data_IF_809516325019
#
_entry.id   IF_809516325019
#
_cell.length_a   1.000
_cell.length_b   1.000
_cell.length_c   1.000
_cell.angle_alpha   90.00
_cell.angle_beta   90.00
_cell.angle_gamma   90.00
#
_symmetry.space_group_name_H-M   'P 1'
#
loop_
_entity.id
_entity.type
_entity.pdbx_description
1 polymer ?
#
# COMPACT_ATOMS: atom_id res chain seq x y z
N UNK A 1 -12.08 -21.19 -23.24
CA UNK A 1 -11.07 -21.49 -22.04
C UNK A 1 -11.56 -19.45 -21.71
N UNK A 2 -12.19 -19.08 -20.43
CA UNK A 2 -11.80 -17.58 -19.70
C UNK A 2 -10.58 -17.32 -19.47
N UNK A 3 -9.52 -16.50 -19.86
CA UNK A 3 -8.23 -16.40 -19.29
C UNK A 3 -8.40 -16.27 -18.11
N UNK A 4 -7.23 -16.47 -16.96
CA UNK A 4 -7.31 -16.13 -15.59
C UNK A 4 -6.28 -15.16 -15.66
N UNK A 5 -6.44 -14.26 -14.66
CA UNK A 5 -6.04 -12.91 -14.71
C UNK A 5 -5.99 -13.09 -13.19
N UNK A 6 -4.46 -12.72 -12.81
CA UNK A 6 -4.02 -12.61 -11.35
C UNK A 6 -3.85 -10.95 -10.62
N UNK A 7 -4.63 -10.61 -9.38
CA UNK A 7 -4.02 -9.48 -8.82
C UNK A 7 -3.18 -9.74 -7.39
N UNK A 8 -1.87 -9.63 -7.76
CA UNK A 8 -1.48 -9.80 -6.43
C UNK A 8 -1.40 -8.83 -5.22
N UNK A 9 -2.09 -8.87 -4.50
CA UNK A 9 -2.20 -7.62 -3.51
C UNK A 9 -1.21 -7.90 -2.43
N UNK A 10 -0.87 -6.75 -1.69
CA UNK A 10 0.52 -6.86 -0.46
C UNK A 10 -0.04 -5.97 0.65
N UNK A 11 0.37 -4.58 -0.06
CA UNK A 11 0.21 -3.49 0.93
C UNK A 11 -0.55 -2.39 0.55
N UNK A 12 -1.37 -2.30 -0.39
CA UNK A 12 -1.70 -1.49 -1.50
C UNK A 12 -3.17 -1.96 -0.83
N UNK A 13 -3.80 -1.54 -0.27
CA UNK A 13 -5.35 -1.76 0.42
C UNK A 13 -6.48 -0.98 -0.24
N UNK A 14 -6.11 -0.21 -1.47
CA UNK A 14 -6.77 0.79 -2.22
C UNK A 14 -7.34 0.55 -3.44
N UNK A 15 -8.81 0.91 -3.71
CA UNK A 15 -8.94 1.59 -5.01
C UNK A 15 -7.96 2.32 -6.11
N UNK A 16 -8.65 3.63 -5.58
CA UNK A 16 -7.71 4.95 -6.01
C UNK A 16 -6.42 4.11 -6.40
N UNK A 17 -5.89 5.18 -7.22
CA UNK A 17 -4.52 4.73 -8.08
C UNK A 17 -3.93 3.89 -7.45
N UNK A 18 -4.38 2.80 -7.65
CA UNK A 18 -3.31 1.48 -8.16
C UNK A 18 -3.61 1.32 -9.25
N UNK A 19 -2.11 1.42 -9.48
CA UNK A 19 -1.66 1.07 -10.86
C UNK A 19 -1.82 -0.54 -11.44
N UNK A 20 -1.38 -1.25 -10.32
CA UNK A 20 -1.45 -3.08 -10.85
C UNK A 20 -3.50 -2.87 -10.94
N UNK A 21 -4.15 -2.68 -10.16
CA UNK A 21 -5.13 -2.84 -10.05
C UNK A 21 -6.25 -2.12 -11.34
N UNK A 22 -5.68 -1.00 -11.62
CA UNK A 22 -5.69 -0.34 -12.70
C UNK A 22 -5.65 -0.58 -14.26
N UNK A 23 -4.49 -1.52 -14.46
CA UNK A 23 -3.72 -1.73 -15.68
C UNK A 23 -4.93 -3.42 -15.65
N UNK A 24 -4.82 -4.02 -14.85
CA UNK A 24 -5.38 -5.07 -14.97
C UNK A 24 -6.92 -5.30 -15.26
N UNK A 25 -7.98 -4.15 -15.01
CA UNK A 25 -9.02 -3.92 -14.82
C UNK A 25 -9.01 -3.43 -16.33
N UNK A 26 -8.37 -3.42 -17.23
CA UNK A 26 -8.37 -2.48 -18.72
C UNK A 26 -8.58 -3.70 -19.48
N UNK A 27 -8.01 -4.96 -19.28
CA UNK A 27 -8.12 -6.11 -19.72
C UNK A 27 -10.04 -6.67 -20.09
N UNK A 28 -10.51 -6.00 -19.44
CA UNK A 28 -11.73 -6.32 -19.37
C UNK A 28 -12.37 -7.80 -19.11
N UNK A 29 -11.65 -9.03 -18.41
CA UNK A 29 -12.00 -10.14 -18.20
C UNK A 29 -12.21 -10.39 -17.06
N UNK A 30 -12.40 -11.62 -16.36
CA UNK A 30 -12.24 -12.08 -15.37
C UNK A 30 -11.40 -11.67 -14.51
N UNK A 31 -11.11 -10.93 -13.25
CA UNK A 31 -10.21 -11.06 -12.21
C UNK A 31 -10.16 -11.70 -11.11
N UNK A 32 -8.99 -12.40 -10.73
CA UNK A 32 -8.71 -12.51 -9.26
C UNK A 32 -7.80 -11.88 -8.68
N UNK A 33 -8.06 -11.40 -7.27
CA UNK A 33 -7.34 -10.66 -6.62
C UNK A 33 -7.07 -11.51 -5.45
N UNK A 34 -6.03 -11.79 -5.02
CA UNK A 34 -6.02 -12.37 -3.64
C UNK A 34 -4.79 -11.83 -2.88
N UNK A 35 -4.63 -12.19 -1.59
CA UNK A 35 -3.25 -11.29 -0.56
C UNK A 35 -3.08 -12.75 0.13
N UNK A 36 -1.80 -12.80 0.72
CA UNK A 36 -1.18 -13.70 1.23
C UNK A 36 -0.81 -13.78 2.31
N UNK A 37 -1.03 -14.06 3.70
CA UNK A 37 -0.76 -13.81 4.88
C UNK A 37 -0.04 -14.88 5.25
N UNK A 38 1.05 -14.33 5.60
CA UNK A 38 2.43 -14.96 6.50
C UNK A 38 2.74 -14.81 7.62
N UNK A 39 2.53 -16.12 8.85
CA UNK A 39 1.94 -15.65 10.15
C UNK A 39 3.61 -15.18 10.48
N UNK A 40 4.31 -15.77 10.29
CA UNK A 40 5.94 -15.73 10.20
C UNK A 40 5.95 -13.83 10.45
N UNK A 41 5.69 -13.06 9.21
CA UNK A 41 6.23 -11.70 9.52
C UNK A 41 5.21 -10.82 10.48
N UNK A 42 3.83 -11.51 11.07
CA UNK A 42 2.73 -10.97 12.01
C UNK A 42 3.36 -11.70 13.31
N UNK A 43 4.13 -12.18 13.50
CA UNK A 43 4.15 -13.04 14.62
C UNK A 43 4.55 -11.28 15.44
N UNK A 44 3.59 -11.77 16.73
CA UNK A 44 3.98 -10.63 18.06
C UNK A 44 3.40 -9.12 17.48
N UNK A 45 2.99 -9.09 16.55
CA UNK A 45 2.04 -8.03 15.68
C UNK A 45 0.80 -7.81 15.70
N UNK A 46 0.32 -7.53 17.49
CA UNK A 46 -1.62 -8.51 17.51
C UNK A 46 -2.33 -7.02 16.79
N UNK A 47 -1.95 -5.59 17.06
CA UNK A 47 -2.32 -4.46 16.52
C UNK A 47 -2.38 -4.17 15.27
N UNK A 48 -0.98 -4.62 14.43
CA UNK A 48 -1.28 -4.61 13.03
C UNK A 48 -2.21 -5.89 12.64
N UNK A 49 -2.28 -7.10 13.58
CA UNK A 49 -2.83 -8.25 12.93
C UNK A 49 -4.46 -7.63 13.06
N UNK A 50 -4.90 -6.79 13.86
CA UNK A 50 -6.47 -6.41 13.58
C UNK A 50 -6.99 -5.47 13.10
N UNK A 51 -5.39 -4.63 12.74
CA UNK A 51 -5.27 -3.58 11.27
C UNK A 51 -5.94 -4.14 10.21
N UNK A 52 -4.57 -4.98 9.98
CA UNK A 52 -5.12 -5.85 8.67
C UNK A 52 -5.96 -6.73 8.77
N UNK A 53 -7.07 -7.01 9.51
CA UNK A 53 -7.95 -7.62 9.24
C UNK A 53 -9.17 -7.21 8.70
N UNK A 54 -9.44 -5.99 9.95
CA UNK A 54 -10.35 -4.67 9.14
C UNK A 54 -10.14 -4.38 8.09
N UNK A 55 -8.89 -3.79 7.53
CA UNK A 55 -8.48 -3.66 6.48
C UNK A 55 -9.22 -4.78 5.05
N UNK A 56 -8.13 -6.15 5.53
CA UNK A 56 -8.72 -6.83 4.89
C UNK A 56 -10.42 -6.98 4.52
N UNK A 57 -10.91 -6.76 5.78
CA UNK A 57 -12.87 -7.28 5.24
C UNK A 57 -13.28 -5.89 4.54
N UNK A 58 -12.77 -4.99 4.77
CA UNK A 58 -13.38 -3.65 4.01
C UNK A 58 -12.76 -3.45 2.42
N UNK A 59 -11.68 -4.02 2.22
CA UNK A 59 -10.87 -3.94 0.83
C UNK A 59 -11.38 -5.42 -0.24
N UNK A 60 -12.04 -5.98 0.55
CA UNK A 60 -12.74 -7.10 -0.01
C UNK A 60 -13.77 -6.32 -0.57
N UNK A 61 -14.87 -5.99 0.49
CA UNK A 61 -16.17 -5.03 0.15
C UNK A 61 -16.25 -4.17 -0.88
N UNK A 62 -14.96 -3.68 -1.05
CA UNK A 62 -14.57 -2.98 -1.93
C UNK A 62 -14.16 -3.35 -3.27
N UNK A 63 -13.64 -4.25 -3.59
CA UNK A 63 -13.40 -5.26 -4.61
C UNK A 63 -14.42 -5.98 -5.11
N UNK A 64 -15.68 -6.30 -4.35
CA UNK A 64 -16.89 -7.17 -4.74
C UNK A 64 -17.99 -6.11 -5.12
N UNK A 65 -17.90 -4.99 -4.96
CA UNK A 65 -18.53 -4.03 -5.25
C UNK A 65 -18.33 -3.83 -6.79
N UNK A 66 -17.26 -3.99 -6.86
CA UNK A 66 -16.57 -3.78 -8.41
C UNK A 66 -16.08 -5.10 -9.40
N UNK A 67 -16.79 -5.86 -8.95
CA UNK A 67 -16.89 -7.40 -9.53
C UNK A 67 -15.68 -8.03 -9.72
N UNK A 68 -14.51 -7.84 -8.87
CA UNK A 68 -13.82 -8.36 -8.50
C UNK A 68 -13.69 -9.51 -7.56
N UNK A 69 -13.20 -10.65 -7.52
CA UNK A 69 -13.36 -11.96 -6.68
C UNK A 69 -11.94 -10.87 -5.77
N UNK A 70 -12.26 -11.09 -4.76
CA UNK A 70 -10.83 -11.72 -3.63
C UNK A 70 -10.78 -12.87 -2.47
N UNK A 71 -9.37 -12.99 -2.54
CA UNK A 71 -9.36 -14.42 -1.55
C UNK A 71 -8.11 -14.14 -1.04
N UNK A 72 -8.28 -14.88 0.41
CA UNK A 72 -7.39 -14.76 1.11
C UNK A 72 -6.33 -15.87 1.98
N UNK A 73 -5.07 -15.61 1.78
CA UNK A 73 -4.29 -16.93 2.39
C UNK A 73 -4.01 -17.23 3.12
N UNK A 74 -3.35 -18.64 3.92
CA UNK A 74 -2.37 -18.12 5.24
C UNK A 74 -1.26 -19.07 4.82
N UNK A 75 -0.28 -18.58 4.31
CA UNK A 75 0.98 -19.08 3.87
C UNK A 75 2.28 -18.51 3.44
N UNK A 76 3.59 -18.99 3.43
CA UNK A 76 4.50 -18.20 2.37
C UNK A 76 4.25 -17.61 0.98
N UNK A 77 4.41 -16.77 0.38
CA UNK A 77 4.04 -15.75 -0.25
C UNK A 77 5.17 -16.59 -2.05
N UNK A 78 6.33 -17.20 -1.21
CA UNK A 78 6.66 -17.99 -2.87
C UNK A 78 6.53 -18.86 -2.73
N UNK A 79 5.80 -19.95 -1.38
CA UNK A 79 5.69 -21.13 -1.69
C UNK A 79 4.51 -21.38 -2.14
N UNK A 80 3.22 -20.33 -1.89
CA UNK A 80 1.88 -20.65 -2.33
C UNK A 80 1.99 -20.13 -4.04
N UNK A 81 2.89 -18.84 -4.05
CA UNK A 81 2.69 -18.42 -6.06
C UNK A 81 2.99 -19.41 -6.48
N UNK A 82 4.35 -20.30 -6.12
CA UNK A 82 4.98 -21.18 -6.84
C UNK A 82 4.09 -22.58 -7.19
N UNK A 83 3.13 -22.55 -6.23
CA UNK A 83 2.21 -24.09 -6.57
C UNK A 83 0.63 -23.33 -7.41
N UNK A 84 0.29 -22.29 -7.10
CA UNK A 84 -0.67 -21.72 -8.05
C UNK A 84 0.23 -21.88 -9.50
N UNK A 85 1.45 -21.11 -9.46
CA UNK A 85 1.79 -21.26 -11.28
C UNK A 85 1.84 -22.62 -12.28
N UNK A 86 2.25 -23.46 -10.86
CA UNK A 86 2.32 -24.82 -11.70
C UNK A 86 0.97 -25.29 -11.69
N UNK A 87 0.44 -25.36 -11.05
CA UNK A 87 -1.15 -26.25 -10.88
C UNK A 87 -2.23 -24.95 -11.88
N UNK A 88 -2.34 -23.82 -12.24
CA UNK A 88 -3.01 -23.23 -13.07
C UNK A 88 -2.29 -22.90 -14.15
N UNK A 89 -2.93 -22.64 -15.25
CA UNK A 89 -2.29 -21.48 -16.37
C UNK A 89 -2.97 -20.44 -16.13
N UNK A 90 -2.41 -19.72 -15.77
CA UNK A 90 -2.56 -18.34 -15.24
C UNK A 90 -1.76 -17.39 -16.79
N UNK A 91 -2.62 -16.81 -17.50
CA UNK A 91 -2.22 -15.56 -18.82
C UNK A 91 -1.92 -14.75 -18.05
N UNK A 92 -2.49 -14.11 -16.98
CA UNK A 92 -1.59 -12.71 -16.83
C UNK A 92 -1.39 -12.68 -15.47
N UNK A 93 -0.43 -11.75 -14.78
CA UNK A 93 -0.21 -11.85 -13.20
C UNK A 93 0.29 -10.44 -12.69
N UNK A 94 -0.24 -9.51 -12.12
CA UNK A 94 -0.25 -8.12 -11.95
C UNK A 94 0.04 -8.24 -10.25
N UNK A 95 1.22 -6.78 -10.35
CA UNK A 95 1.17 -6.52 -8.61
C UNK A 95 1.85 -5.28 -8.60
N UNK A 96 1.84 -4.61 -7.17
CA UNK A 96 2.51 -3.70 -7.15
C UNK A 96 4.22 -3.81 -6.55
N UNK A 97 5.06 -2.99 -6.90
CA UNK A 97 6.64 -3.49 -6.57
C UNK A 97 6.50 -2.64 -4.51
N UNK A 98 6.95 -3.27 -3.97
CA UNK A 98 7.35 -2.74 -3.02
C UNK A 98 9.13 -2.28 -2.78
N UNK A 99 9.35 -1.14 -1.92
CA UNK A 99 10.25 -0.15 -1.93
C UNK A 99 11.49 -0.50 -0.68
N UNK A 100 11.49 -2.37 -1.09
CA UNK A 100 11.70 -2.75 0.61
C UNK A 100 13.11 -3.74 -0.05
N UNK A 101 14.18 -3.48 0.14
CA UNK A 101 15.21 -4.95 -0.04
C UNK A 101 14.65 -6.57 0.37
N UNK A 102 13.72 -6.71 1.12
CA UNK A 102 13.90 -8.09 1.57
C UNK A 102 12.17 -8.54 0.98
N UNK A 103 11.52 -7.51 0.13
CA UNK A 103 10.44 -7.80 -0.58
C UNK A 103 11.08 -7.96 -2.24
N UNK A 104 11.94 -7.00 -1.99
CA UNK A 104 12.65 -7.26 -3.70
C UNK A 104 12.87 -8.90 -3.96
N UNK A 105 13.31 -9.36 -2.69
CA UNK A 105 13.90 -10.62 -2.83
C UNK A 105 12.88 -11.64 -3.25
N UNK A 106 11.85 -11.14 -2.59
CA UNK A 106 10.52 -12.18 -2.45
C UNK A 106 10.02 -11.97 -3.90
N UNK A 107 10.08 -10.87 -4.37
CA UNK A 107 9.51 -10.69 -5.93
C UNK A 107 10.30 -11.25 -7.08
N UNK A 108 11.97 -11.00 -6.79
CA UNK A 108 12.55 -11.39 -7.91
C UNK A 108 12.32 -13.15 -8.05
N UNK A 109 12.22 -13.60 -6.54
CA UNK A 109 11.93 -15.22 -6.73
C UNK A 109 10.75 -15.56 -7.41
N UNK A 110 9.63 -14.42 -7.14
CA UNK A 110 8.50 -15.02 -8.09
C UNK A 110 8.44 -14.57 -9.37
N UNK A 111 8.73 -13.80 -9.73
CA UNK A 111 9.17 -13.25 -11.10
C UNK A 111 9.90 -14.30 -12.00
N UNK A 112 11.26 -14.89 -11.41
CA UNK A 112 12.23 -16.41 -12.03
C UNK A 112 10.87 -17.30 -12.03
N UNK A 113 10.34 -17.61 -11.28
CA UNK A 113 8.95 -18.61 -11.20
C UNK A 113 7.93 -18.42 -12.29
N UNK A 114 7.44 -16.98 -12.46
CA UNK A 114 6.40 -16.87 -13.45
C UNK A 114 7.08 -17.15 -14.89
N UNK A 115 8.71 -16.32 -15.35
CA UNK A 115 9.29 -16.63 -16.68
C UNK A 115 9.70 -18.07 -16.69
N UNK A 116 9.69 -19.21 -15.86
CA UNK A 116 9.87 -20.43 -16.20
C UNK A 116 8.57 -20.92 -16.59
N UNK A 117 7.18 -20.50 -16.12
CA UNK A 117 6.34 -21.42 -17.01
C UNK A 117 5.69 -20.22 -17.78
N UNK A 118 6.16 -19.19 -18.52
CA UNK A 118 5.83 -18.38 -19.61
C UNK A 118 4.77 -17.92 -18.92
N UNK A 119 4.56 -17.26 -17.96
CA UNK A 119 3.33 -16.38 -17.48
C UNK A 119 3.75 -15.28 -17.97
N UNK A 120 2.38 -14.24 -18.49
CA UNK A 120 2.64 -12.87 -18.42
C UNK A 120 2.42 -12.09 -17.24
N UNK A 121 3.23 -11.21 -16.99
CA UNK A 121 3.26 -10.58 -15.58
C UNK A 121 3.63 -8.75 -16.05
N UNK A 122 3.06 -8.03 -15.07
CA UNK A 122 2.76 -6.78 -14.85
C UNK A 122 3.27 -6.19 -13.43
N UNK A 123 4.76 -5.83 -13.51
CA UNK A 123 5.03 -4.68 -11.83
C UNK A 123 5.08 -3.44 -12.00
N UNK A 124 4.23 -2.73 -10.96
CA UNK A 124 4.28 -1.30 -10.99
C UNK A 124 4.71 -0.25 -10.01
N UNK A 125 4.93 -0.02 -9.96
CA UNK A 125 5.37 1.53 -8.59
C UNK A 125 4.37 2.30 -8.26
N UNK A 126 4.05 2.00 -6.77
CA UNK A 126 2.75 2.37 -6.30
C UNK A 126 3.40 3.08 -5.14
N UNK A 127 4.50 2.54 -3.98
CA UNK A 127 4.36 2.85 -2.70
C UNK A 127 5.00 4.12 -2.32
N UNK A 128 5.84 4.69 -4.09
CA UNK A 128 6.85 6.18 -3.32
C UNK A 128 5.96 6.75 -4.43
N UNK A 129 6.47 8.32 -3.77
CA UNK A 129 6.31 9.77 -4.42
C UNK A 129 7.11 9.76 -5.94
N UNK A 130 8.40 9.32 -5.93
CA UNK A 130 8.94 9.15 -7.11
C UNK A 130 10.17 8.16 -6.30
N UNK A 131 11.07 7.36 -7.52
CA UNK A 131 12.04 6.80 -7.32
C UNK A 131 13.08 7.32 -6.77
N UNK A 132 13.52 6.34 -5.59
CA UNK A 132 15.03 6.96 -4.86
C UNK A 132 15.83 7.11 -5.74
N UNK A 133 16.08 6.35 -6.46
CA UNK A 133 17.52 6.74 -7.29
C UNK A 133 17.35 7.28 -8.88
N UNK A 134 16.11 8.36 -8.63
CA UNK A 134 16.31 9.23 -10.03
C UNK A 134 16.94 10.45 -9.36
N UNK A 135 16.53 10.69 -7.66
CA UNK A 135 17.18 11.71 -7.36
C UNK A 135 18.59 12.09 -6.51
N UNK A 136 19.14 12.09 -7.98
CA UNK A 136 20.93 11.95 -7.52
C UNK A 136 21.29 13.86 -7.42
N UNK A 137 22.45 13.87 -6.89
CA UNK A 137 23.39 15.17 -6.86
C UNK A 137 23.97 15.57 -8.60
N UNK A 138 24.19 16.58 -8.30
CA UNK A 138 24.69 16.63 -9.95
C UNK A 138 26.17 16.52 -11.12
N UNK A 139 26.63 15.29 -9.83
CA UNK A 139 28.17 14.63 -9.85
C UNK A 139 27.20 13.33 -10.08
N UNK A 140 26.05 12.63 -10.23
CA UNK A 140 25.22 11.62 -9.88
C UNK A 140 25.23 10.66 -8.90
N UNK A 141 25.73 11.21 -8.25
CA UNK A 141 26.05 10.44 -6.55
C UNK A 141 25.12 10.59 -5.40
N UNK A 142 24.22 9.28 -4.93
CA UNK A 142 23.35 9.98 -3.80
C UNK A 142 23.85 11.02 -2.78
N UNK A 143 22.64 11.17 -2.66
CA UNK A 143 22.17 12.20 -1.17
C UNK A 143 22.69 11.37 -0.03
N UNK A 144 23.53 11.90 0.80
CA UNK A 144 23.46 11.28 2.73
C UNK A 144 23.03 12.06 3.42
N UNK A 145 22.46 13.69 2.78
CA UNK A 145 21.87 14.30 4.10
C UNK A 145 20.53 14.59 3.84
N UNK A 146 19.18 14.41 4.67
CA UNK A 146 17.76 14.75 3.99
C UNK A 146 17.91 15.97 3.24
N UNK A 147 17.79 17.58 4.14
CA UNK A 147 17.90 18.26 3.48
C UNK A 147 17.80 18.76 2.29
N UNK A 148 19.05 18.54 1.73
CA UNK A 148 19.49 18.72 0.21
C UNK A 148 18.70 17.35 -0.68
N UNK A 149 18.55 16.48 -0.48
CA UNK A 149 17.94 15.43 -0.62
C UNK A 149 16.19 16.03 -1.00
N UNK A 150 15.21 16.27 -0.01
CA UNK A 150 14.28 16.79 -0.20
C UNK A 150 13.98 18.03 -1.30
N UNK A 151 15.46 19.38 -1.22
CA UNK A 151 15.02 20.15 -1.70
C UNK A 151 14.96 19.82 -3.88
N UNK A 152 15.89 18.68 -3.70
CA UNK A 152 16.27 18.30 -4.91
C UNK A 152 14.96 17.47 -5.44
N UNK A 153 14.70 16.24 -4.82
CA UNK A 153 13.34 15.75 -5.20
C UNK A 153 12.01 16.50 -5.08
N UNK A 154 11.79 17.73 -4.17
CA UNK A 154 10.56 18.36 -4.49
C UNK A 154 10.36 19.36 -5.80
N UNK A 155 11.81 19.80 -6.21
CA UNK A 155 11.84 20.35 -7.10
C UNK A 155 11.67 19.37 -8.52
N UNK A 156 12.43 18.14 -8.18
CA UNK A 156 12.19 17.23 -9.78
C UNK A 156 10.60 16.94 -10.26
N UNK A 157 10.38 16.56 -8.54
CA UNK A 157 9.08 16.16 -8.26
C UNK A 157 7.50 17.20 -8.87
N UNK A 158 8.07 18.26 -8.39
CA UNK A 158 7.24 19.55 -9.35
C UNK A 158 7.19 20.03 -10.14
N UNK A 159 8.25 19.62 -11.29
CA UNK A 159 8.93 19.52 -12.92
C UNK A 159 8.01 18.53 -13.83
N UNK A 160 7.62 17.50 -13.12
CA UNK A 160 7.49 16.36 -13.50
C UNK A 160 5.64 16.28 -13.37
N UNK A 161 5.15 16.73 -13.28
CA UNK A 161 3.70 16.77 -12.91
C UNK A 161 2.93 16.42 -13.86
N UNK A 162 2.43 15.24 -14.12
CA UNK A 162 1.65 14.64 -14.42
C UNK A 162 1.13 14.22 -13.87
N UNK A 163 -0.47 14.66 -13.02
CA UNK A 163 -1.23 13.67 -12.16
C UNK A 163 -2.61 13.90 -12.64
N UNK A 164 -2.39 12.35 -13.13
CA UNK A 164 -3.59 11.85 -13.59
C UNK A 164 -4.11 10.73 -12.53
N UNK A 165 -5.14 11.31 -11.87
CA UNK A 165 -5.95 10.32 -11.16
C UNK A 165 -6.61 9.05 -12.33
N UNK A 166 -5.96 8.25 -12.00
CA UNK A 166 -6.85 6.86 -12.89
C UNK A 166 -8.01 5.64 -12.47
N UNK A 167 -8.82 6.57 -13.16
CA UNK A 167 -10.41 6.13 -12.59
C UNK A 167 -10.66 4.41 -12.99
N UNK A 168 -10.84 3.77 -12.33
CA UNK A 168 -10.84 2.22 -12.66
C UNK A 168 -12.76 1.99 -13.50
N UNK A 169 -12.16 1.87 -14.62
CA UNK A 169 -14.11 1.57 -14.79
C UNK A 169 -14.45 0.08 -15.14
N UNK A 170 -15.54 -0.72 -13.88
CA UNK A 170 -15.79 -1.43 -14.40
C UNK A 170 -17.68 -1.65 -14.07
N UNK A 171 -17.76 -3.59 -14.66
CA UNK A 171 -19.15 -3.69 -14.56
C UNK A 171 -19.71 -4.02 -13.19
N UNK A 172 -20.67 -3.60 -12.96
CA UNK A 172 -21.09 -3.76 -11.01
C UNK A 172 -21.81 -5.01 -11.10
N UNK A 173 -20.32 -6.20 -10.65
CA UNK A 173 -21.38 -6.93 -10.09
C UNK A 173 -20.93 -8.08 -9.03
N UNK A 174 -21.56 -9.03 -8.42
CA UNK A 174 -21.55 -9.48 -6.66
C UNK A 174 -21.28 -10.67 -6.95
N UNK A 175 -19.44 -10.53 -6.11
CA UNK A 175 -18.90 -11.90 -6.32
C UNK A 175 -18.70 -12.10 -4.78
N UNK A 176 -19.16 -13.31 -4.10
CA UNK A 176 -18.86 -13.43 -2.87
C UNK A 176 -17.66 -14.73 -2.61
N UNK A 177 -16.48 -14.58 -1.90
CA UNK A 177 -15.85 -15.30 -1.43
C UNK A 177 -15.63 -15.45 -0.19
N UNK A 178 -15.35 -16.57 0.37
CA UNK A 178 -15.81 -17.01 1.71
C UNK A 178 -14.14 -16.41 2.25
N UNK A 179 -14.02 -15.60 2.95
CA UNK A 179 -12.54 -15.58 3.44
C UNK A 179 -12.06 -16.06 5.08
N UNK A 180 -13.58 -16.48 5.74
CA UNK A 180 -13.52 -16.17 6.84
C UNK A 180 -12.79 -16.81 7.86
N UNK A 181 -11.81 -18.47 7.45
CA UNK A 181 -11.29 -18.78 7.91
C UNK A 181 -9.92 -18.06 8.29
N UNK A 182 -9.31 -17.43 7.10
CA UNK A 182 -8.08 -16.89 7.62
C UNK A 182 -8.08 -15.72 8.14
N UNK A 183 -9.49 -14.84 8.32
CA UNK A 183 -9.69 -14.20 8.73
C UNK A 183 -9.48 -14.18 9.83
N UNK A 184 -10.28 -15.07 10.60
CA UNK A 184 -10.39 -15.37 11.67
C UNK A 184 -9.29 -15.63 12.45
N UNK A 185 -8.03 -16.28 11.67
CA UNK A 185 -6.69 -16.53 11.74
C UNK A 185 -5.50 -15.66 12.34
N UNK A 186 -6.16 -14.15 11.11
CA UNK A 186 -5.55 -12.92 11.53
C UNK A 186 -6.04 -12.13 12.79
N UNK A 187 -7.60 -11.72 13.07
CA UNK A 187 -7.95 -11.48 14.07
C UNK A 187 -7.26 -12.26 15.27
N UNK A 188 -6.88 -11.01 16.59
CA UNK A 188 -6.04 -11.08 17.81
C UNK A 188 -6.80 -11.83 18.95
N UNK A 189 -6.53 -12.60 18.98
CA UNK A 189 -7.24 -13.61 20.06
C UNK A 189 -7.95 -13.18 21.32
N UNK A 190 -6.97 -11.72 21.80
CA UNK A 190 -7.40 -10.88 23.10
C UNK A 190 -8.33 -9.72 22.42
N UNK A 191 -9.41 -9.40 22.91
CA UNK A 191 -10.61 -7.91 22.35
C UNK A 191 -10.44 -6.82 22.80
N UNK A 192 -8.85 -7.03 23.15
CA UNK A 192 -8.10 -5.47 23.79
C UNK A 192 -8.40 -4.53 22.19
N UNK A 193 -8.65 -4.32 21.34
CA UNK A 193 -9.19 -4.13 19.57
C UNK A 193 -10.49 -3.66 20.02
N UNK A 194 -11.42 -3.72 20.75
CA UNK A 194 -12.87 -3.08 21.29
C UNK A 194 -12.34 -1.82 21.60
N UNK A 195 -11.59 -0.96 22.32
CA UNK A 195 -11.22 0.22 22.50
C UNK A 195 -11.29 0.51 21.24
N UNK A 196 -10.24 0.32 20.60
CA UNK A 196 -10.02 0.81 19.37
C UNK A 196 -10.90 0.94 18.29
N UNK A 197 -11.67 0.03 18.27
CA UNK A 197 -12.67 -0.07 17.27
C UNK A 197 -13.54 1.50 17.16
N UNK A 198 -13.91 1.71 18.66
CA UNK A 198 -14.29 3.52 18.92
C UNK A 198 -13.92 4.68 18.57
N UNK A 199 -12.77 4.21 17.95
CA UNK A 199 -11.66 5.36 17.49
C UNK A 199 -11.02 5.31 15.83
N UNK A 200 -11.22 3.93 15.90
CA UNK A 200 -10.50 3.80 14.28
C UNK A 200 -11.44 2.65 13.34
N UNK A 201 -11.41 3.12 12.42
CA UNK A 201 -12.06 2.19 11.14
C UNK A 201 -10.71 2.07 10.44
N UNK A 202 -10.17 1.07 10.47
CA UNK A 202 -9.27 0.46 9.15
C UNK A 202 -9.63 0.71 7.51
N UNK A 203 -8.91 1.08 6.69
CA UNK A 203 -9.09 1.12 5.57
C UNK A 203 -8.90 2.73 4.73
N UNK A 204 -9.19 2.26 3.39
CA UNK A 204 -9.22 3.54 2.33
C UNK A 204 -10.06 4.71 2.58
N UNK A 205 -11.44 4.26 2.79
CA UNK A 205 -12.23 5.40 3.47
C UNK A 205 -11.96 6.79 4.29
N UNK A 206 -11.80 5.78 5.77
CA UNK A 206 -11.16 6.43 6.20
C UNK A 206 -10.08 7.08 6.60
N UNK A 207 -9.37 6.75 5.63
CA UNK A 207 -7.66 7.11 5.01
C UNK A 207 -8.18 8.30 4.64
N UNK A 208 -9.06 8.34 3.20
CA UNK A 208 -9.78 9.78 2.88
C UNK A 208 -10.18 10.77 3.64
N UNK A 209 -10.71 10.39 4.88
CA UNK A 209 -11.84 11.54 5.65
C UNK A 209 -11.11 11.74 6.56
N UNK A 210 -10.12 11.30 7.09
CA UNK A 210 -8.98 11.70 7.88
C UNK A 210 -8.18 12.86 6.88
N UNK A 211 -7.62 12.47 5.94
CA UNK A 211 -6.91 13.60 5.34
C UNK A 211 -7.94 14.55 4.50
N UNK A 212 -8.95 14.57 4.02
CA UNK A 212 -9.69 15.70 4.04
C UNK A 212 -10.30 16.37 5.36
N UNK A 213 -10.53 16.09 6.42
CA UNK A 213 -10.40 16.67 7.98
C UNK A 213 -9.29 17.52 8.54
N UNK A 214 -7.77 16.49 7.90
CA UNK A 214 -6.65 16.96 8.52
C UNK A 214 -6.53 18.23 7.09
N UNK A 215 -6.76 18.25 6.45
CA UNK A 215 -6.54 19.38 5.22
C UNK A 215 -7.34 20.78 5.75
N UNK A 216 -9.06 20.15 6.07
CA UNK A 216 -9.85 21.63 6.14
C UNK A 216 -9.62 22.27 7.43
N UNK A 217 -9.32 21.17 8.75
CA UNK A 217 -9.09 21.97 9.93
C UNK A 217 -8.06 22.84 10.04
N UNK A 218 -7.19 22.38 8.45
CA UNK A 218 -5.71 23.39 8.96
C UNK A 218 -4.67 22.52 9.94
N UNK A 219 -3.65 22.24 9.62
CA UNK A 219 -1.93 23.14 10.14
C UNK A 219 -2.38 24.16 11.26
N UNK A 220 -2.97 24.02 12.06
CA UNK A 220 -2.76 24.73 13.68
C UNK A 220 -1.50 23.54 14.02
N UNK A 221 -0.35 24.16 14.26
CA UNK A 221 1.31 23.66 14.64
C UNK A 221 0.85 22.83 15.93
N UNK A 222 -0.18 22.73 16.45
CA UNK A 222 -0.08 21.31 17.11
C UNK A 222 -0.98 19.85 17.12
N UNK A 223 -0.56 18.89 16.30
CA UNK A 223 -0.83 17.90 16.01
C UNK A 223 -0.74 17.19 17.75
N UNK A 224 -1.68 16.11 18.83
CA UNK A 224 -1.05 15.41 19.38
C UNK A 224 -0.26 14.13 18.50
N UNK A 225 0.35 13.48 19.97
CA UNK A 225 1.45 12.35 19.31
C UNK A 225 0.63 11.36 18.20
N UNK A 226 -0.98 11.18 18.75
CA UNK A 226 -2.05 10.25 18.68
C UNK A 226 -2.12 10.53 16.98
N UNK A 227 -2.07 11.66 16.83
CA UNK A 227 -2.82 11.56 15.44
C UNK A 227 -1.32 11.35 14.12
N UNK A 228 0.21 11.70 14.79
CA UNK A 228 1.21 10.78 13.97
C UNK A 228 1.55 9.40 13.77
N UNK A 229 1.46 8.89 15.07
CA UNK A 229 0.77 7.23 15.60
C UNK A 229 0.02 6.83 14.11
N UNK A 230 -1.60 7.23 14.18
CA UNK A 230 -1.98 7.07 12.96
C UNK A 230 -1.80 7.35 11.05
N UNK A 231 -0.63 8.15 11.25
CA UNK A 231 0.05 8.68 10.03
C UNK A 231 0.50 7.09 9.56
N UNK A 232 1.32 6.85 10.65
CA UNK A 232 2.54 6.02 10.37
C UNK A 232 1.46 4.48 9.87
N UNK A 233 0.32 4.12 10.79
CA UNK A 233 -0.01 3.07 10.48
C UNK A 233 -0.59 2.93 9.39
N UNK A 234 -1.53 4.37 8.66
CA UNK A 234 -2.39 4.55 7.57
C UNK A 234 -1.47 4.17 6.06
N UNK A 235 -0.13 4.87 6.73
CA UNK A 235 1.07 4.91 5.16
C UNK A 235 1.76 3.21 5.88
N UNK A 236 2.04 2.54 6.47
CA UNK A 236 2.57 1.57 6.21
C UNK A 236 1.59 0.46 5.61
N UNK A 237 0.33 0.58 5.89
CA UNK A 237 -0.51 -0.39 4.78
C UNK A 237 -1.41 0.62 3.47
N UNK A 238 -0.46 1.68 3.18
CA UNK A 238 -0.93 2.72 1.78
C UNK A 238 -2.48 2.81 1.59
N UNK A 239 -2.51 2.89 2.62
CA UNK A 239 -4.53 2.97 2.63
C UNK A 239 -4.93 4.93 1.98
N UNK A 240 -3.52 6.36 2.20
CA UNK A 240 -3.26 7.43 1.69
C UNK A 240 -2.37 7.42 0.95
N UNK A 241 -3.11 7.47 -0.13
CA UNK A 241 -1.85 7.94 -1.55
C UNK A 241 -1.27 9.59 -1.11
N UNK A 242 0.44 9.04 -0.71
CA UNK A 242 1.08 10.36 -0.33
C UNK A 242 0.65 11.62 -0.76
N UNK A 243 -0.12 11.78 -2.70
CA UNK A 243 0.01 13.29 -2.77
C UNK A 243 -1.75 13.73 -3.00
N UNK A 244 -2.17 13.32 -2.15
CA UNK A 244 -3.20 14.04 -1.64
C UNK A 244 -3.13 14.95 -0.69
N UNK A 245 -1.81 14.45 0.67
CA UNK A 245 -0.85 15.71 1.25
C UNK A 245 -0.05 16.58 0.35
N UNK A 246 0.56 16.72 -0.66
CA UNK A 246 1.25 17.06 -1.91
C UNK A 246 0.61 17.88 -2.24
N UNK A 247 -0.71 18.12 -2.66
CA UNK A 247 -1.48 19.34 -3.51
C UNK A 247 -1.57 20.45 -2.51
N UNK A 248 -0.70 20.71 -1.35
CA UNK A 248 -0.60 21.74 -0.40
C UNK A 248 0.88 22.31 -0.44
N UNK A 249 1.38 23.26 -1.05
CA UNK A 249 3.10 23.58 -1.57
C UNK A 249 2.94 24.03 0.23
N UNK A 250 2.50 24.12 0.44
CA UNK A 250 2.55 25.73 2.01
C UNK A 250 2.35 24.72 3.00
N UNK A 251 2.14 23.50 2.78
CA UNK A 251 2.09 22.79 4.38
C UNK A 251 2.89 21.77 4.90
N UNK A 252 3.65 21.27 3.73
CA UNK A 252 4.95 20.46 3.98
C UNK A 252 5.87 21.14 4.38
N UNK A 253 6.14 22.87 4.04
CA UNK A 253 7.24 23.53 4.47
C UNK A 253 7.40 23.14 5.77
N UNK A 254 5.83 23.57 6.57
CA UNK A 254 5.45 23.67 7.58
C UNK A 254 5.67 22.66 8.85
N UNK A 255 5.50 21.46 8.21
CA UNK A 255 6.05 20.11 9.03
C UNK A 255 7.01 19.36 9.10
N UNK A 256 7.73 20.35 7.62
CA UNK A 256 9.19 19.87 8.04
C UNK A 256 10.04 20.80 9.06
N UNK A 257 9.61 22.05 8.89
CA UNK A 257 10.61 22.94 10.26
C UNK A 257 9.78 22.34 11.48
N UNK A 258 8.37 21.81 11.35
CA UNK A 258 8.11 21.50 13.02
C UNK A 258 9.08 19.72 13.26
N UNK A 259 9.32 19.17 12.67
CA UNK A 259 9.83 18.25 12.32
C UNK A 259 11.27 18.36 12.99
N UNK A 260 12.51 19.74 12.15
CA UNK A 260 13.58 19.95 12.76
C UNK A 260 13.24 20.17 13.91
N UNK A 261 12.52 21.35 14.60
CA UNK A 261 12.91 21.81 15.76
C UNK A 261 12.38 20.99 16.62
N UNK A 262 11.37 19.72 16.57
CA UNK A 262 11.44 18.74 17.85
C UNK A 262 12.45 17.98 17.80
N UNK A 263 13.19 17.38 16.15
CA UNK A 263 14.85 16.66 16.73
C UNK A 263 15.28 17.27 17.14
N UNK A 264 15.54 18.76 17.33
CA UNK A 264 16.46 19.37 17.82
C UNK A 264 16.38 19.78 19.28
N UNK A 265 15.40 19.25 20.13
CA UNK A 265 14.69 19.41 21.22
C UNK A 265 14.96 18.16 22.01
N UNK A 266 14.68 16.99 21.17
CA UNK A 266 14.98 15.91 21.77
C UNK A 266 16.29 15.54 21.85
N UNK A 267 17.07 16.21 21.09
CA UNK A 267 18.69 15.54 21.32
C UNK A 267 19.09 14.33 20.77
N UNK A 268 17.69 13.76 19.70
CA UNK A 268 18.15 12.39 18.91
C UNK A 268 19.08 12.73 17.57
N UNK A 269 19.79 13.75 17.77
CA UNK A 269 20.76 13.57 16.57
C UNK A 269 22.28 13.18 16.56
N UNK A 270 22.51 12.77 17.84
CA UNK A 270 23.76 12.17 18.33
C UNK A 270 23.46 10.82 18.59
N UNK A 271 23.65 9.38 18.29
CA UNK A 271 23.90 8.12 18.53
C UNK A 271 23.31 7.31 17.47
#
# INVERSE_FOLDING_TARGET
MSKKNYLWVREDFRIDDNPALYNICNIQEKIEAFFIYDEKKFKNRSAQRWWLHKTLVNFQNKLNNIGISFKVYADNEIVYIKKLIKNEKIDNFYYNAIARPDERLIENEIEKNLAIYDVNYEKFESNLLQDPFSVRKKDNTPFQVFTPYWRNAEEQYLKNKNFISKKITYKKSTIKEDNTAVLNLILPKKEWFEKFEKFWTPGEDMAKTLLKDFIKKKLLITAPIETFLLWKELLSFHHIWLLEKYHHKQYLKNAIKFLKKKLASENILMK
#
